data_IF_877917757805
#
_entry.id   IF_877917757805
#
_cell.length_a   1.000
_cell.length_b   1.000
_cell.length_c   1.000
_cell.angle_alpha   90.00
_cell.angle_beta   90.00
_cell.angle_gamma   90.00
#
_symmetry.space_group_name_H-M   'P 1'
#
loop_
_entity.id
_entity.type
_entity.pdbx_description
1 polymer ?
#
# COMPACT_ATOMS: atom_id res chain seq x y z
N UNK A 1 -0.01 4.51 -20.60
CA UNK A 1 -0.85 4.88 -19.94
C UNK A 1 -2.79 5.48 -19.67
N UNK A 2 -3.88 4.86 -19.93
CA UNK A 2 -5.26 5.32 -20.30
C UNK A 2 -5.09 6.74 -19.30
N UNK A 3 -5.90 7.85 -20.00
CA UNK A 3 -6.53 8.85 -18.69
C UNK A 3 -6.91 8.62 -17.95
N UNK A 4 -6.62 9.19 -16.86
CA UNK A 4 -7.94 8.82 -14.99
C UNK A 4 -8.90 9.67 -15.88
N UNK A 5 -10.31 8.33 -15.71
CA UNK A 5 -11.72 8.84 -15.75
C UNK A 5 -12.22 9.38 -14.39
N UNK A 6 -13.42 10.13 -14.63
CA UNK A 6 -14.00 11.08 -13.74
C UNK A 6 -14.64 10.15 -12.92
N UNK A 7 -15.03 8.48 -13.52
CA UNK A 7 -16.06 8.12 -12.63
C UNK A 7 -15.16 7.04 -11.79
N UNK A 8 -13.86 6.40 -12.45
CA UNK A 8 -12.94 6.13 -11.54
C UNK A 8 -12.28 7.04 -10.56
N UNK A 9 -12.19 7.64 -10.71
CA UNK A 9 -12.23 8.90 -9.30
C UNK A 9 -12.68 8.84 -8.68
N UNK A 10 -14.53 9.32 -8.87
CA UNK A 10 -15.51 9.31 -7.71
C UNK A 10 -15.84 8.24 -7.14
N UNK A 11 -15.38 6.93 -7.83
CA UNK A 11 -15.75 5.54 -7.16
C UNK A 11 -14.40 5.48 -5.96
N UNK A 12 -12.85 5.53 -6.27
CA UNK A 12 -12.00 5.68 -5.02
C UNK A 12 -11.94 7.09 -4.29
N UNK A 13 -12.77 8.15 -4.57
CA UNK A 13 -12.88 9.26 -3.43
C UNK A 13 -14.18 8.41 -2.35
N UNK A 14 -15.42 7.80 -3.10
CA UNK A 14 -16.42 7.15 -2.44
C UNK A 14 -16.04 6.07 -1.62
N UNK A 15 -15.28 5.27 -2.00
CA UNK A 15 -14.07 3.89 -1.10
C UNK A 15 -13.25 4.58 -0.08
N UNK A 16 -13.24 6.04 -0.29
CA UNK A 16 -12.01 6.27 0.61
C UNK A 16 -12.65 6.59 1.92
N UNK A 17 -11.51 6.00 2.95
CA UNK A 17 -11.69 5.97 4.41
C UNK A 17 -12.49 7.43 4.99
N UNK A 18 -13.87 7.50 5.71
CA UNK A 18 -13.96 8.87 6.76
C UNK A 18 -12.87 8.74 7.57
N UNK A 19 -12.48 9.47 8.63
CA UNK A 19 -11.84 10.29 9.86
C UNK A 19 -10.05 10.21 9.23
N UNK A 20 -9.64 9.86 8.12
CA UNK A 20 -8.17 9.76 7.88
C UNK A 20 -7.66 10.87 8.34
N UNK A 21 -6.16 11.04 9.22
CA UNK A 21 -5.36 12.00 9.10
C UNK A 21 -5.34 13.11 7.80
N UNK A 22 -5.66 13.86 7.49
CA UNK A 22 -5.06 14.53 6.31
C UNK A 22 -3.45 14.73 6.15
N UNK A 23 -3.34 15.28 5.10
CA UNK A 23 -2.09 15.82 4.74
C UNK A 23 -1.53 17.48 5.46
N UNK A 24 -0.60 17.20 4.94
CA UNK A 24 -0.26 19.14 5.34
C UNK A 24 -1.31 19.88 5.55
N UNK A 25 -2.06 20.02 3.97
CA UNK A 25 -2.96 21.44 4.06
C UNK A 25 -3.88 21.18 4.47
N UNK A 26 -3.94 20.18 6.27
CA UNK A 26 -5.12 19.48 6.28
C UNK A 26 -5.90 19.41 5.92
N UNK A 27 -6.20 19.08 4.40
CA UNK A 27 -7.47 18.80 3.36
C UNK A 27 -7.99 17.42 3.68
N UNK A 28 -9.06 17.05 4.06
CA UNK A 28 -9.30 15.74 4.16
C UNK A 28 -10.24 14.93 3.04
N UNK A 29 -10.71 13.82 3.16
CA UNK A 29 -11.57 12.98 2.18
C UNK A 29 -12.57 13.28 2.14
N UNK A 30 -13.45 13.88 2.98
CA UNK A 30 -15.35 13.68 2.78
C UNK A 30 -14.86 15.63 2.02
N UNK A 31 -13.77 16.73 2.08
CA UNK A 31 -13.72 17.74 1.25
C UNK A 31 -14.44 17.07 -0.32
N UNK A 32 -13.42 15.80 -0.55
CA UNK A 32 -13.42 15.52 -1.64
C UNK A 32 -14.41 14.93 -2.23
N UNK A 33 -15.33 14.65 -1.42
CA UNK A 33 -16.91 14.15 -1.42
C UNK A 33 -18.25 14.84 -1.82
N UNK A 34 -17.60 15.82 -1.80
CA UNK A 34 -18.62 17.23 -1.50
C UNK A 34 -18.12 17.92 -2.84
N UNK A 35 -16.99 18.03 -3.22
CA UNK A 35 -16.70 18.91 -4.39
C UNK A 35 -17.52 18.19 -6.09
N UNK A 36 -17.77 19.09 -6.87
CA UNK A 36 -18.23 19.12 -8.35
C UNK A 36 -17.00 18.13 -8.94
N UNK A 37 -17.62 17.60 -10.38
CA UNK A 37 -16.50 16.78 -11.10
C UNK A 37 -15.87 17.71 -11.74
N UNK A 38 -15.82 19.12 -11.91
CA UNK A 38 -14.90 20.40 -12.28
C UNK A 38 -13.95 20.71 -11.31
N UNK A 39 -14.52 20.73 -10.09
CA UNK A 39 -13.80 21.27 -8.91
C UNK A 39 -12.49 20.09 -8.68
N UNK A 40 -13.30 18.90 -9.11
CA UNK A 40 -12.21 17.74 -8.91
C UNK A 40 -11.06 17.35 -9.58
N UNK A 41 -11.53 17.48 -11.34
CA UNK A 41 -10.25 17.82 -12.49
C UNK A 41 -9.22 19.17 -11.57
N UNK A 42 -10.13 20.06 -11.63
CA UNK A 42 -9.03 21.28 -10.91
C UNK A 42 -8.43 21.72 -9.95
N UNK A 43 -8.78 20.42 -8.83
CA UNK A 43 -8.16 20.42 -7.38
C UNK A 43 -6.92 19.33 -7.63
N UNK A 44 -7.11 18.09 -8.30
CA UNK A 44 -6.05 17.25 -8.50
C UNK A 44 -4.78 17.81 -9.84
N UNK A 45 -4.94 18.62 -10.14
CA UNK A 45 -4.05 19.83 -10.82
C UNK A 45 -3.07 20.42 -10.04
N UNK A 46 -4.00 21.56 -9.33
CA UNK A 46 -3.62 22.49 -8.82
C UNK A 46 -2.56 21.92 -7.02
N UNK A 47 -2.99 20.81 -6.76
CA UNK A 47 -2.32 20.38 -5.61
C UNK A 47 -0.95 19.00 -6.05
N UNK A 48 -0.63 19.13 -6.98
CA UNK A 48 0.66 18.65 -7.38
C UNK A 48 2.06 18.85 -7.41
N UNK A 49 1.97 20.34 -6.74
CA UNK A 49 2.78 21.18 -5.98
C UNK A 49 3.57 20.56 -5.14
N UNK A 50 4.85 19.70 -5.08
CA UNK A 50 5.75 19.28 -3.86
C UNK A 50 6.20 20.61 -3.12
N UNK A 51 6.01 20.13 -1.60
CA UNK A 51 6.70 21.15 -0.93
C UNK A 51 7.83 20.33 -0.19
N UNK A 52 8.91 20.92 -0.22
CA UNK A 52 10.03 19.57 0.77
C UNK A 52 9.72 19.45 2.02
N UNK A 53 10.36 18.40 2.53
CA UNK A 53 10.03 18.05 3.94
C UNK A 53 11.61 17.94 4.65
N UNK A 54 12.23 18.78 5.00
CA UNK A 54 13.34 18.72 5.70
C UNK A 54 13.95 18.05 7.39
N UNK A 55 12.82 16.81 7.83
CA UNK A 55 13.03 16.38 8.61
C UNK A 55 14.16 14.96 8.82
N UNK A 56 15.35 15.57 9.18
CA UNK A 56 16.34 14.46 9.57
C UNK A 56 15.93 13.74 10.79
N UNK A 57 15.43 12.27 10.71
CA UNK A 57 15.19 11.22 11.71
C UNK A 57 15.55 9.93 11.97
N UNK A 58 17.29 10.16 12.01
CA UNK A 58 17.56 8.83 12.21
C UNK A 58 17.21 7.13 13.18
N UNK A 59 16.82 7.83 13.80
CA UNK A 59 16.00 6.64 14.60
C UNK A 59 14.63 6.36 14.53
N UNK A 60 13.33 7.69 13.90
CA UNK A 60 12.14 6.67 13.64
C UNK A 60 12.01 6.75 12.51
N UNK A 61 10.77 6.09 12.36
CA UNK A 61 9.77 5.76 11.17
C UNK A 61 9.05 6.98 10.74
N UNK A 62 10.00 7.13 9.71
CA UNK A 62 9.25 8.54 9.02
C UNK A 62 8.08 8.58 8.69
N UNK A 63 6.68 8.95 9.34
CA UNK A 63 5.40 8.75 8.16
C UNK A 63 5.10 9.77 7.77
N UNK A 64 5.76 9.81 6.38
CA UNK A 64 5.23 10.74 5.72
C UNK A 64 3.77 11.35 5.23
N UNK A 65 3.17 12.36 5.59
CA UNK A 65 1.62 11.91 5.45
C UNK A 65 1.49 12.78 4.10
N UNK A 66 1.66 12.14 3.09
CA UNK A 66 1.11 12.66 1.32
C UNK A 66 -0.22 13.95 1.69
N UNK A 67 -0.04 14.43 0.94
CA UNK A 67 -1.87 15.29 0.97
C UNK A 67 -3.24 14.32 0.53
N UNK A 68 -4.03 14.32 0.79
CA UNK A 68 -5.06 13.48 0.31
C UNK A 68 -5.61 13.36 -1.17
N UNK A 69 -4.71 14.25 -1.77
CA UNK A 69 -5.41 14.33 -3.08
C UNK A 69 -3.91 13.49 -4.19
N UNK A 70 -3.00 13.31 -3.12
CA UNK A 70 -1.83 12.46 -3.75
C UNK A 70 -2.35 11.40 -3.47
N UNK A 71 -2.84 11.09 -2.46
CA UNK A 71 -3.36 9.68 -1.80
C UNK A 71 -4.14 8.83 -2.53
N UNK A 72 -5.17 10.15 -2.90
CA UNK A 72 -6.12 9.17 -3.56
C UNK A 72 -5.83 8.90 -5.09
N UNK A 73 -4.77 9.68 -6.09
CA UNK A 73 -4.10 9.53 -7.05
C UNK A 73 -3.44 7.91 -6.65
N UNK A 74 -2.15 8.17 -5.74
CA UNK A 74 -1.35 6.77 -5.71
C UNK A 74 -2.38 5.66 -5.41
N UNK A 75 -4.05 5.57 -4.79
CA UNK A 75 -5.02 4.27 -4.99
C UNK A 75 -5.22 3.92 -5.99
N UNK A 76 -5.33 5.28 -7.03
CA UNK A 76 -5.72 5.02 -8.59
C UNK A 76 -4.47 4.22 -9.00
N UNK A 77 -3.55 4.45 -9.38
CA UNK A 77 -2.29 4.05 -9.66
C UNK A 77 -2.06 2.40 -9.39
N UNK A 78 -2.18 2.32 -7.64
CA UNK A 78 -2.02 0.59 -7.21
C UNK A 78 -3.33 0.11 -7.39
N UNK A 79 -4.49 0.53 -7.67
CA UNK A 79 -5.52 -0.29 -8.10
C UNK A 79 -4.96 -1.11 -9.39
N UNK A 80 -5.10 -0.10 -10.21
CA UNK A 80 -4.72 -0.54 -12.05
C UNK A 80 -3.31 -1.73 -11.97
N UNK A 81 -2.98 -1.50 -10.95
CA UNK A 81 -1.29 -2.06 -11.01
C UNK A 81 -1.35 -3.40 -10.23
N UNK A 82 -2.55 -3.55 -9.10
CA UNK A 82 -2.65 -4.51 -8.55
C UNK A 82 -3.30 -5.23 -9.52
N UNK A 83 -4.32 -4.84 -10.18
CA UNK A 83 -5.51 -5.79 -11.68
C UNK A 83 -4.07 -6.84 -12.65
N UNK A 84 -3.19 -5.89 -12.68
CA UNK A 84 -2.02 -6.16 -13.73
C UNK A 84 -1.37 -7.57 -13.11
N UNK A 85 -0.76 -7.29 -11.84
CA UNK A 85 0.09 -7.90 -10.97
C UNK A 85 -0.60 -9.68 -10.98
N UNK A 86 -2.21 -9.10 -10.44
CA UNK A 86 -3.35 -10.66 -9.97
C UNK A 86 -3.30 -11.13 -11.25
N UNK A 87 -3.67 -10.65 -12.34
CA UNK A 87 -4.27 -10.95 -13.62
C UNK A 87 -3.20 -11.94 -14.50
N UNK A 88 -1.64 -10.97 -14.56
CA UNK A 88 -0.44 -11.66 -15.05
C UNK A 88 0.20 -12.82 -13.71
N UNK A 89 -0.07 -13.08 -12.70
CA UNK A 89 0.50 -13.92 -11.39
C UNK A 89 1.84 -13.08 -11.65
N UNK A 90 2.26 -11.66 -11.46
CA UNK A 90 3.50 -10.82 -12.04
C UNK A 90 4.59 -11.48 -10.31
N UNK A 91 3.58 -11.81 -9.37
CA UNK A 91 4.50 -12.06 -7.81
C UNK A 91 3.91 -13.71 -7.95
N UNK A 92 5.64 -14.31 -7.50
CA UNK A 92 5.53 -15.66 -8.09
C UNK A 92 5.53 -16.04 -6.50
N UNK A 93 5.14 -17.26 -6.06
CA UNK A 93 5.43 -17.83 -4.80
C UNK A 93 4.71 -18.13 -3.63
N UNK A 94 5.22 -17.88 -2.80
CA UNK A 94 4.24 -17.47 -1.42
C UNK A 94 4.54 -15.98 -0.78
N UNK A 95 4.01 -14.91 -1.86
CA UNK A 95 4.20 -13.52 -1.56
C UNK A 95 2.82 -13.19 -0.93
N UNK A 96 2.60 -13.07 0.33
CA UNK A 96 1.72 -12.86 1.01
C UNK A 96 1.28 -11.01 1.25
N UNK A 97 2.01 -10.29 0.57
CA UNK A 97 1.70 -8.73 1.04
C UNK A 97 1.76 -8.08 -0.63
N UNK A 98 0.85 -7.16 -0.01
CA UNK A 98 0.79 -6.12 -1.51
C UNK A 98 -0.40 -6.73 -2.21
N UNK A 99 -1.01 -7.59 -2.29
CA UNK A 99 -2.14 -7.86 -3.18
C UNK A 99 -3.32 -8.40 -2.43
N UNK A 100 -4.33 -7.57 -3.11
CA UNK A 100 -5.98 -8.27 -2.03
C UNK A 100 -5.81 -9.06 -2.24
N UNK A 101 -6.89 -9.71 -1.23
CA UNK A 101 -7.25 -10.90 -0.56
C UNK A 101 -5.66 -11.59 -0.16
N UNK A 102 -4.64 -11.09 -0.18
CA UNK A 102 -3.30 -12.44 1.04
C UNK A 102 -3.73 -11.90 2.38
N UNK A 103 -3.22 -12.46 3.34
CA UNK A 103 -3.92 -12.47 4.77
C UNK A 103 -2.15 -12.83 4.87
N UNK A 104 -2.33 -12.10 6.35
CA UNK A 104 -1.00 -12.75 7.43
C UNK A 104 -1.12 -14.20 8.28
N UNK A 105 -2.95 -14.94 8.10
CA UNK A 105 -2.60 -15.84 8.65
C UNK A 105 -2.11 -16.89 8.11
N UNK A 106 -2.17 -16.96 6.44
CA UNK A 106 -1.53 -17.70 5.59
C UNK A 106 -0.47 -18.45 5.75
N UNK A 107 0.60 -17.39 5.60
CA UNK A 107 2.06 -17.85 5.67
C UNK A 107 1.77 -17.94 7.22
N UNK A 108 1.60 -17.87 8.60
CA UNK A 108 1.87 -18.34 9.35
C UNK A 108 1.11 -20.17 9.94
N UNK A 109 -0.07 -19.74 9.05
CA UNK A 109 -0.70 -21.17 9.63
C UNK A 109 0.33 -22.14 8.73
N UNK A 110 0.66 -21.67 7.21
CA UNK A 110 1.67 -23.12 6.57
C UNK A 110 2.96 -23.65 7.80
N UNK A 111 3.27 -21.90 7.94
CA UNK A 111 4.58 -21.99 9.03
C UNK A 111 4.43 -23.32 10.29
N UNK A 112 2.91 -22.94 11.07
CA UNK A 112 2.67 -23.76 12.01
C UNK A 112 2.34 -25.31 11.58
N UNK A 113 2.09 -25.71 10.28
CA UNK A 113 1.42 -26.59 9.62
C UNK A 113 3.14 -27.41 9.17
N UNK A 114 3.85 -26.58 8.79
CA UNK A 114 5.27 -27.74 8.48
C UNK A 114 5.79 -28.04 9.99
N UNK A 115 5.76 -26.94 11.17
CA UNK A 115 6.48 -27.32 12.51
C UNK A 115 5.61 -28.50 12.98
N UNK A 116 4.24 -28.75 12.80
CA UNK A 116 3.63 -29.99 13.11
C UNK A 116 3.82 -31.40 12.32
N UNK A 117 3.45 -31.06 11.52
CA UNK A 117 3.97 -32.09 10.22
C UNK A 117 5.26 -32.78 10.89
N UNK A 118 6.31 -32.38 11.24
CA UNK A 118 7.76 -32.60 11.14
C UNK A 118 8.05 -33.02 12.64
N UNK A 119 7.15 -32.35 14.03
CA UNK A 119 7.55 -32.93 15.04
C UNK A 119 6.48 -34.42 14.77
N UNK A 120 4.93 -34.53 14.36
CA UNK A 120 4.39 -35.82 13.86
C UNK A 120 4.99 -36.61 13.47
N UNK A 121 6.00 -36.84 12.61
CA UNK A 121 6.47 -37.48 11.11
C UNK A 121 7.76 -38.63 12.42
N UNK A 122 8.21 -37.99 13.23
CA UNK A 122 9.25 -38.23 14.23
C UNK A 122 10.16 -38.49 13.53
N UNK A 123 10.43 -38.00 12.35
CA UNK A 123 11.70 -37.60 11.43
C UNK A 123 12.95 -37.30 12.51
N UNK A 124 14.06 -38.29 12.12
CA UNK A 124 15.39 -38.34 12.78
C UNK A 124 16.10 -36.93 11.85
N UNK A 125 15.75 -36.07 10.98
CA UNK A 125 16.50 -34.83 10.35
C UNK A 125 15.95 -33.43 11.03
N UNK A 126 16.72 -32.91 11.35
CA UNK A 126 16.64 -31.54 11.80
C UNK A 126 15.30 -30.59 11.12
N UNK A 127 14.58 -29.72 11.63
CA UNK A 127 14.00 -28.93 11.22
C UNK A 127 15.14 -26.96 11.15
N UNK A 128 15.33 -26.61 10.09
CA UNK A 128 15.91 -25.40 10.22
C UNK A 128 15.01 -24.06 9.70
N UNK A 129 14.38 -23.10 10.71
CA UNK A 129 13.93 -21.76 10.37
C UNK A 129 15.22 -20.76 10.24
N UNK A 130 14.80 -20.13 8.89
CA UNK A 130 15.85 -18.96 8.39
C UNK A 130 14.35 -17.59 8.61
N UNK A 131 14.66 -16.57 9.56
CA UNK A 131 14.36 -15.45 9.66
C UNK A 131 15.23 -14.25 9.06
N UNK A 132 14.86 -13.37 7.68
CA UNK A 132 15.22 -12.16 7.17
C UNK A 132 14.03 -10.83 7.35
N UNK A 133 15.03 -10.26 7.71
CA UNK A 133 14.57 -9.11 7.41
C UNK A 133 15.78 -7.59 6.89
N UNK A 134 14.57 -6.47 6.22
CA UNK A 134 15.72 -5.81 5.29
C UNK A 134 15.84 -4.37 6.37
N UNK A 135 16.56 -3.69 6.83
CA UNK A 135 16.85 -2.56 7.45
C UNK A 135 16.05 -1.68 6.63
N UNK A 136 15.31 -1.02 6.54
CA UNK A 136 14.70 0.55 6.56
C UNK A 136 14.58 -0.06 4.84
N UNK A 137 13.69 -0.87 4.56
CA UNK A 137 13.24 -1.28 3.19
C UNK A 137 12.75 0.10 2.69
N UNK A 138 12.16 0.63 2.46
CA UNK A 138 11.82 1.94 2.30
C UNK A 138 12.99 3.02 1.64
N UNK A 139 13.59 3.27 2.66
CA UNK A 139 14.73 4.19 2.61
C UNK A 139 16.00 3.87 1.89
N UNK A 140 16.21 2.46 2.17
CA UNK A 140 17.59 1.91 1.29
C UNK A 140 17.31 1.75 -0.20
N UNK A 141 16.21 2.14 -0.94
CA UNK A 141 15.86 1.91 -2.00
C UNK A 141 17.04 2.70 -2.96
N UNK A 142 18.00 2.48 -3.45
CA UNK A 142 18.49 3.29 -4.79
C UNK A 142 17.88 3.71 -6.05
N UNK A 143 17.93 4.99 -6.17
CA UNK A 143 16.88 5.82 -7.26
C UNK A 143 17.60 5.59 -8.76
#
# INVERSE_FOLDING_TARGET
MSHISILELREVISASPIHKAPGPSSISYEWFKLLSDTSLQLAIASILKFHEFDALLKNTRPITLLETAWKLLVKIINNRLFSIFSSHHVLQGNNFAGLPGSSVNTPINVLDGIIKSHRLSQSSQELWILSQDISKAFDSIDL
#
